data_IF_101579084777
#
_entry.id   IF_101579084777
#
_cell.length_a   1.000
_cell.length_b   1.000
_cell.length_c   1.000
_cell.angle_alpha   90.00
_cell.angle_beta   90.00
_cell.angle_gamma   90.00
#
_symmetry.space_group_name_H-M   'P 1'
#
loop_
_entity.id
_entity.type
_entity.pdbx_description
1 polymer ?
#
# COMPACT_ATOMS: atom_id res chain seq x y z
N UNK A 1 25.35 2.81 1.51
CA UNK A 1 24.53 3.58 0.86
C UNK A 1 23.27 3.23 0.32
N UNK A 2 22.34 2.94 1.14
CA UNK A 2 21.29 2.26 0.17
C UNK A 2 20.69 2.93 -0.90
N UNK A 3 20.43 3.01 -2.22
CA UNK A 3 19.34 2.49 -3.52
C UNK A 3 18.11 2.73 -2.79
N UNK A 4 17.83 3.53 -2.31
CA UNK A 4 16.12 3.90 -2.11
C UNK A 4 15.29 4.24 -3.38
N UNK A 5 14.75 2.96 -3.97
CA UNK A 5 13.92 3.37 -5.00
C UNK A 5 12.78 4.33 -4.96
N UNK A 6 12.53 5.32 -5.33
CA UNK A 6 11.29 6.38 -5.47
C UNK A 6 10.48 6.12 -6.63
N UNK A 7 8.82 6.05 -6.35
CA UNK A 7 7.89 6.00 -7.19
C UNK A 7 7.29 6.91 -7.25
N UNK A 8 6.46 7.66 -8.61
CA UNK A 8 5.26 8.62 -8.13
C UNK A 8 3.76 8.00 -8.61
N UNK A 9 3.43 8.48 -7.88
CA UNK A 9 1.63 7.57 -7.94
C UNK A 9 1.12 9.38 -8.74
N UNK A 10 0.29 8.79 -9.42
CA UNK A 10 -0.57 10.09 -10.34
C UNK A 10 -2.01 10.05 -10.41
N UNK A 11 -3.00 11.02 -10.04
CA UNK A 11 -4.21 10.64 -10.05
C UNK A 11 -4.88 11.96 -10.87
N UNK A 12 -6.12 11.22 -11.82
CA UNK A 12 -7.10 13.04 -11.88
C UNK A 12 -7.54 13.51 -10.77
N UNK A 13 -7.23 14.41 -10.50
CA UNK A 13 -7.72 15.12 -9.33
C UNK A 13 -9.62 15.76 -10.09
N UNK A 14 -10.12 14.96 -10.99
CA UNK A 14 -11.43 15.61 -11.55
C UNK A 14 -12.56 16.79 -11.13
N UNK A 15 -11.82 17.72 -10.43
CA UNK A 15 -11.95 18.70 -10.05
C UNK A 15 -12.96 18.62 -8.33
N UNK A 16 -12.33 17.82 -8.14
CA UNK A 16 -12.75 17.24 -6.57
C UNK A 16 -12.42 18.22 -5.52
N UNK A 17 -10.99 18.64 -5.67
CA UNK A 17 -10.85 20.23 -4.94
C UNK A 17 -11.70 21.03 -4.55
N UNK A 18 -12.63 21.20 -5.66
CA UNK A 18 -13.09 22.92 -6.25
C UNK A 18 -14.28 23.20 -4.42
N UNK A 19 -13.45 24.42 -3.81
CA UNK A 19 -14.28 24.61 -2.72
C UNK A 19 -16.20 24.58 -2.88
N UNK A 20 -16.35 24.73 -3.84
CA UNK A 20 -17.62 25.00 -4.28
C UNK A 20 -18.53 23.71 -4.68
N UNK A 21 -17.78 22.82 -4.90
CA UNK A 21 -18.15 21.26 -5.03
C UNK A 21 -17.69 20.16 -3.79
N UNK A 22 -16.97 19.24 -4.79
CA UNK A 22 -16.93 17.97 -3.57
C UNK A 22 -15.64 18.72 -1.82
N UNK A 23 -15.01 19.62 -2.76
CA UNK A 23 -14.32 20.03 -1.38
C UNK A 23 -12.92 19.54 -1.09
N UNK A 24 -12.67 18.34 -1.38
CA UNK A 24 -11.65 17.17 -1.14
C UNK A 24 -10.05 18.21 -1.10
N UNK A 25 -9.41 18.85 -0.03
CA UNK A 25 -8.55 18.74 -0.06
C UNK A 25 -7.45 18.01 0.48
N UNK A 26 -7.38 16.88 0.69
CA UNK A 26 -6.68 15.89 1.16
C UNK A 26 -7.17 14.28 0.95
N UNK A 27 -6.37 13.58 0.52
CA UNK A 27 -6.44 12.14 0.23
C UNK A 27 -5.46 11.37 0.82
N UNK A 28 -6.12 9.68 1.35
CA UNK A 28 -4.96 8.97 1.46
C UNK A 28 -4.48 8.46 0.56
N UNK A 29 -3.25 7.36 0.06
CA UNK A 29 -2.73 6.81 -0.54
C UNK A 29 -2.43 5.24 0.11
N UNK A 30 -3.48 4.22 -0.40
CA UNK A 30 -3.13 2.73 0.22
C UNK A 30 -3.27 2.02 -0.98
N UNK A 31 -2.27 0.73 -0.91
CA UNK A 31 -1.86 -0.18 -1.62
C UNK A 31 -2.42 -1.36 -1.38
N UNK A 32 -2.36 -2.33 -1.97
CA UNK A 32 -3.07 -3.71 -1.92
C UNK A 32 -2.08 -5.03 -2.13
N UNK A 33 -1.36 -5.66 -1.68
CA UNK A 33 -0.73 -6.52 -1.80
C UNK A 33 -1.42 -7.69 -2.81
N UNK A 34 -2.84 -8.28 -2.41
CA UNK A 34 -3.70 -9.06 -3.05
C UNK A 34 -4.45 -8.83 -3.95
N UNK A 35 -4.82 -7.58 -4.73
CA UNK A 35 -5.28 -7.23 -5.68
C UNK A 35 -6.53 -6.59 -4.82
N UNK A 36 -8.24 -6.51 -5.10
CA UNK A 36 -9.88 -6.06 -4.91
C UNK A 36 -9.48 -6.55 -3.59
N UNK A 37 -9.44 -7.25 -2.72
CA UNK A 37 -9.69 -7.67 -1.10
C UNK A 37 -9.53 -6.78 -0.40
N UNK A 38 -8.23 -6.27 -0.09
CA UNK A 38 -7.88 -5.48 0.97
C UNK A 38 -6.95 -4.59 1.03
N UNK A 39 -6.84 -2.91 1.20
CA UNK A 39 -6.19 -1.72 1.63
C UNK A 39 -5.63 -1.64 2.55
N UNK A 40 -4.98 -2.58 3.29
CA UNK A 40 -4.06 -2.13 4.41
C UNK A 40 -3.08 -1.89 4.26
N UNK A 41 -2.47 -1.32 3.50
CA UNK A 41 -0.85 -0.78 3.50
C UNK A 41 -1.09 0.36 2.76
N UNK A 42 -1.02 1.29 3.97
CA UNK A 42 -0.85 2.83 4.28
C UNK A 42 0.20 3.56 3.56
N UNK A 43 0.12 4.06 2.44
CA UNK A 43 1.47 4.61 2.08
C UNK A 43 1.62 6.35 2.43
N UNK A 44 0.37 7.04 2.24
CA UNK A 44 0.46 8.30 2.69
C UNK A 44 -1.01 8.62 3.31
N UNK A 45 -1.48 9.35 4.06
CA UNK A 45 -2.52 9.77 4.87
C UNK A 45 -2.68 11.50 4.68
N UNK A 46 -3.96 11.84 4.54
CA UNK A 46 -3.93 13.17 4.80
C UNK A 46 -3.06 14.14 3.48
N UNK A 47 -2.58 13.74 2.54
CA UNK A 47 -1.61 14.46 1.54
C UNK A 47 -2.56 15.49 0.36
N UNK A 48 -2.23 16.56 0.09
CA UNK A 48 -2.96 17.46 -0.92
C UNK A 48 -3.79 16.66 -1.83
N UNK A 49 -5.24 16.81 -1.79
CA UNK A 49 -5.54 16.24 -3.61
C UNK A 49 -4.60 17.52 -4.71
N UNK A 50 -3.78 17.18 -5.35
CA UNK A 50 -3.12 17.74 -5.93
C UNK A 50 -2.74 16.66 -7.66
N UNK A 51 -2.94 15.48 -7.49
CA UNK A 51 -3.11 14.93 -8.58
C UNK A 51 -1.45 13.78 -8.71
N UNK A 52 -0.57 14.16 -7.64
CA UNK A 52 0.48 13.58 -7.55
C UNK A 52 1.09 13.25 -5.85
N UNK A 53 1.35 11.68 -5.72
CA UNK A 53 2.29 11.62 -4.30
C UNK A 53 3.51 10.81 -4.58
N UNK A 54 5.04 11.28 -4.37
CA UNK A 54 6.04 10.92 -4.70
C UNK A 54 6.56 10.00 -3.39
N UNK A 55 7.22 8.44 -3.37
CA UNK A 55 7.00 8.14 -1.67
C UNK A 55 8.64 7.31 -1.95
N UNK A 56 9.17 6.48 -1.03
CA UNK A 56 9.75 5.54 -1.61
C UNK A 56 9.27 3.98 -0.96
N UNK A 57 9.25 3.48 -2.09
CA UNK A 57 9.17 1.97 -1.67
C UNK A 57 9.85 1.25 -0.39
N UNK A 58 8.12 0.89 0.21
CA UNK A 58 8.82 0.32 1.66
C UNK A 58 9.40 -1.40 0.80
N UNK A 59 10.11 -1.54 2.24
CA UNK A 59 10.83 -2.90 2.20
C UNK A 59 9.47 -3.98 1.81
N UNK A 60 9.17 -4.71 0.73
CA UNK A 60 7.67 -5.65 1.33
C UNK A 60 8.24 -6.72 -0.09
N UNK A 61 7.91 -7.87 0.67
CA UNK A 61 7.63 -8.62 -0.70
C UNK A 61 7.12 -8.45 -1.96
N UNK A 62 7.97 -9.50 -2.50
CA UNK A 62 7.73 -9.18 -4.22
C UNK A 62 6.20 -9.53 -4.56
N UNK A 63 5.31 -8.93 -5.13
CA UNK A 63 3.92 -9.51 -5.82
C UNK A 63 3.47 -9.03 -6.74
N UNK A 64 3.10 -9.44 -7.62
CA UNK A 64 2.33 -8.79 -9.15
C UNK A 64 0.92 -8.91 -8.87
N UNK A 65 0.39 -8.97 -7.82
CA UNK A 65 -0.93 -8.39 -7.43
C UNK A 65 -1.38 -7.31 -6.62
N UNK A 66 -0.53 -6.22 -6.85
CA UNK A 66 -0.57 -5.10 -6.38
C UNK A 66 -1.87 -3.90 -6.95
N UNK A 67 -2.34 -3.45 -6.15
CA UNK A 67 -3.41 -2.09 -6.23
C UNK A 67 -2.88 -1.06 -5.72
N UNK A 68 -3.22 0.25 -6.18
CA UNK A 68 -2.76 1.57 -5.47
C UNK A 68 -4.80 1.88 -5.58
N UNK A 69 -5.15 2.27 -4.33
CA UNK A 69 -6.48 3.31 -3.74
C UNK A 69 -6.09 4.64 -3.81
N UNK A 70 -6.58 5.42 -4.00
CA UNK A 70 -6.46 7.24 -3.80
C UNK A 70 -8.05 7.06 -2.95
N UNK A 71 -8.03 7.82 -1.99
CA UNK A 71 -9.16 7.81 -0.85
C UNK A 71 -9.21 9.13 -0.59
N UNK A 72 -10.71 9.88 -0.38
CA UNK A 72 -10.49 11.08 0.26
C UNK A 72 -10.39 10.69 1.50
N UNK A 73 -9.39 11.70 1.90
CA UNK A 73 -9.18 11.57 3.87
C UNK A 73 -10.34 11.42 4.72
N UNK A 74 -11.40 13.14 3.96
CA UNK A 74 -12.74 13.48 4.63
C UNK A 74 -13.97 13.18 4.41
N UNK A 75 -13.79 11.93 3.15
CA UNK A 75 -15.20 11.96 2.57
C UNK A 75 -15.23 10.85 2.35
N UNK A 76 -16.07 10.12 1.47
CA UNK A 76 -16.46 8.66 1.18
C UNK A 76 -16.27 8.13 0.00
N UNK A 77 -15.53 8.76 -1.19
CA UNK A 77 -14.88 8.61 -2.52
C UNK A 77 -14.08 7.86 -2.13
N UNK A 78 -13.25 6.88 -3.55
CA UNK A 78 -12.53 6.54 -3.97
C UNK A 78 -12.31 5.91 -5.66
N UNK A 79 -10.73 5.92 -5.55
CA UNK A 79 -10.55 5.67 -6.92
C UNK A 79 -9.43 4.12 -6.73
N UNK A 80 -9.89 3.21 -7.93
CA UNK A 80 -8.74 2.22 -7.64
C UNK A 80 -8.12 1.94 -9.18
N UNK A 81 -6.67 1.85 -9.18
CA UNK A 81 -6.23 1.66 -10.49
C UNK A 81 -6.63 0.77 -11.21
N UNK A 82 -6.85 0.89 -12.58
CA UNK A 82 -7.53 -0.44 -13.33
C UNK A 82 -6.69 -1.47 -13.34
N UNK A 83 -5.27 -2.15 -12.94
CA UNK A 83 -4.73 -3.10 -13.53
C UNK A 83 -3.74 -3.40 -12.33
N UNK A 84 -3.66 -4.58 -12.13
CA UNK A 84 -2.55 -5.30 -11.09
C UNK A 84 -1.36 -4.53 -11.57
N UNK A 85 -0.35 -3.99 -10.82
CA UNK A 85 1.24 -4.09 -10.50
C UNK A 85 1.94 -4.80 -10.22
N UNK A 86 2.76 -5.01 -10.34
CA UNK A 86 4.06 -5.97 -10.10
C UNK A 86 4.86 -4.91 -8.98
N UNK A 87 5.12 -5.20 -8.02
CA UNK A 87 6.58 -4.44 -7.00
C UNK A 87 7.63 -5.53 -7.43
N UNK A 88 8.36 -4.96 -7.59
CA UNK A 88 9.98 -5.72 -7.76
C UNK A 88 10.64 -4.99 -6.43
N UNK A 89 11.02 -5.85 -5.63
CA UNK A 89 12.14 -5.55 -4.52
C UNK A 89 13.02 -6.33 -4.84
N UNK A 90 14.51 -6.03 -5.39
CA UNK A 90 15.22 -6.92 -5.11
C UNK A 90 16.31 -7.14 -4.12
N UNK A 91 16.12 -6.61 -2.67
CA UNK A 91 16.81 -6.52 -1.76
C UNK A 91 15.46 -7.76 -0.61
N UNK A 92 15.50 -8.80 -1.15
CA UNK A 92 15.09 -9.74 -0.23
C UNK A 92 15.25 -10.51 1.26
N UNK A 93 15.14 -10.14 2.18
CA UNK A 93 15.58 -10.53 3.70
C UNK A 93 15.91 -12.05 3.16
N UNK A 94 17.10 -12.72 3.50
CA UNK A 94 16.87 -13.93 4.09
C UNK A 94 16.59 -14.72 5.49
N UNK A 95 15.76 -15.33 5.48
CA UNK A 95 15.25 -16.16 6.72
C UNK A 95 16.09 -17.07 6.71
N UNK A 96 17.39 -17.41 7.98
CA UNK A 96 17.65 -18.56 7.45
C UNK A 96 17.18 -19.19 8.85
N UNK A 97 16.55 -20.26 9.25
CA UNK A 97 16.72 -21.30 10.50
C UNK A 97 17.89 -21.47 10.52
N UNK A 98 18.42 -21.28 11.83
CA UNK A 98 19.76 -21.92 12.27
C UNK A 98 19.23 -23.88 12.91
N UNK A 99 17.93 -24.17 13.58
CA UNK A 99 18.30 -25.65 13.59
C UNK A 99 17.23 -26.10 12.91
N UNK A 100 17.91 -26.64 12.36
CA UNK A 100 17.83 -28.36 11.80
C UNK A 100 15.83 -28.96 12.07
N UNK A 101 15.69 -28.23 13.20
CA UNK A 101 14.41 -28.79 14.11
C UNK A 101 13.14 -27.74 14.62
N UNK A 102 12.03 -27.77 13.93
CA UNK A 102 11.29 -26.44 14.81
C UNK A 102 10.13 -27.39 15.60
N UNK A 103 10.34 -27.86 16.81
CA UNK A 103 9.25 -28.64 17.48
C UNK A 103 7.96 -27.91 18.19
N UNK A 104 6.92 -28.26 17.94
CA UNK A 104 5.57 -27.65 18.54
C UNK A 104 5.34 -28.75 19.19
N UNK A 105 5.15 -28.47 20.24
CA UNK A 105 4.72 -29.25 21.75
C UNK A 105 3.21 -28.37 22.42
N UNK A 106 2.06 -29.04 21.80
CA UNK A 106 0.80 -28.69 22.46
C UNK A 106 0.78 -29.00 23.52
N UNK A 107 -0.15 -28.57 25.07
CA UNK A 107 0.17 -28.76 26.12
C UNK A 107 -0.78 -29.78 26.24
N UNK A 108 -1.09 -31.11 26.63
CA UNK A 108 -2.16 -32.08 26.79
C UNK A 108 -3.12 -31.59 27.07
N UNK A 109 -4.45 -32.44 26.29
CA UNK A 109 -5.66 -31.58 26.52
C UNK A 109 -5.94 -31.74 27.65
N UNK A 110 -6.44 -30.99 28.91
CA UNK A 110 -7.02 -31.49 29.98
C UNK A 110 -8.49 -31.29 29.70
N UNK A 111 -9.19 -32.47 29.59
CA UNK A 111 -10.48 -32.77 29.36
C UNK A 111 -11.43 -32.62 31.34
#
# INVERSE_FOLDING_TARGET
>A
MGCWFEETITWDVANTDDPNGVNCQAVDVLLSLNGDENFDFIIAKSVPNNGSYTFIIPPTIPTDSTRVMIRASDNIFFDINNGKITIQNANLPSISLTDELIELTLPNDSL
#
